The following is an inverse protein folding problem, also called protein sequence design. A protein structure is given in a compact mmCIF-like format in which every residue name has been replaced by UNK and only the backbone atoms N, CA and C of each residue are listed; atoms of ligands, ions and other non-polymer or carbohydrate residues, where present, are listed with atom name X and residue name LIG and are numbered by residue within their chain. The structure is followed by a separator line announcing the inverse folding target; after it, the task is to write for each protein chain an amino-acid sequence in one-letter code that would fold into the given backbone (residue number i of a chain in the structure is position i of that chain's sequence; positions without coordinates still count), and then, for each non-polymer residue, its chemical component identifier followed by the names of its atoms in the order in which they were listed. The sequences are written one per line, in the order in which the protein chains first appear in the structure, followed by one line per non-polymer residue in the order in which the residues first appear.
data_IF_050680989387
#
_entry.id   IF_050680989387
#
_cell.length_a   1.000
_cell.length_b   1.000
_cell.length_c   1.000
_cell.angle_alpha   90.00
_cell.angle_beta   90.00
_cell.angle_gamma   90.00
#
_symmetry.space_group_name_H-M   'P 1'
#
loop_
_entity.id
_entity.type
_entity.pdbx_description
1 polymer ?
#
# COMPACT_ATOMS: atom_id res chain seq x y z
N UNK A 1 -13.21 14.57 -6.71
CA UNK A 1 -14.61 14.42 -6.01
C UNK A 1 -15.22 12.81 -5.99
N UNK A 2 -15.41 12.35 -5.08
CA UNK A 2 -15.46 10.89 -4.79
C UNK A 2 -16.73 10.78 -3.78
N UNK A 3 -18.26 10.97 -4.30
CA UNK A 3 -18.99 10.63 -2.76
C UNK A 3 -19.61 9.10 -2.97
N UNK A 4 -19.43 8.49 -2.05
CA UNK A 4 -20.05 6.70 -2.33
C UNK A 4 -21.76 7.05 -1.75
N UNK A 5 -22.35 5.78 -2.31
CA UNK A 5 -23.52 6.32 -1.59
C UNK A 5 -24.16 5.34 -0.71
N UNK A 6 -23.24 4.22 -0.44
CA UNK A 6 -23.46 3.56 0.95
C UNK A 6 -22.44 4.51 2.12
N UNK A 7 -22.61 4.50 3.11
CA UNK A 7 -21.68 4.56 4.30
C UNK A 7 -21.30 3.11 4.53
N UNK A 8 -20.27 3.05 3.43
CA UNK A 8 -19.24 1.28 4.04
C UNK A 8 -17.94 2.06 3.95
N UNK A 9 -16.87 1.14 4.53
CA UNK A 9 -15.56 1.62 4.31
C UNK A 9 -15.38 1.44 2.78
N UNK A 10 -14.51 2.06 2.27
CA UNK A 10 -14.31 1.61 1.01
C UNK A 10 -12.96 0.96 0.91
N UNK A 11 -12.99 -0.27 0.24
CA UNK A 11 -11.60 -1.09 0.38
C UNK A 11 -11.15 -1.28 -1.28
N UNK A 12 -9.82 -1.11 -1.36
CA UNK A 12 -9.03 -1.70 -2.68
C UNK A 12 -8.26 -2.52 -2.25
N UNK A 13 -7.88 -3.25 -3.49
CA UNK A 13 -6.71 -4.45 -3.80
C UNK A 13 -5.97 -4.15 -4.72
N UNK A 14 -4.79 -4.86 -4.86
CA UNK A 14 -4.03 -4.43 -6.39
C UNK A 14 -4.29 -6.20 -6.92
N UNK A 15 -3.91 -5.49 -8.29
CA UNK A 15 -4.39 -6.90 -9.21
C UNK A 15 -3.25 -6.93 -10.07
N UNK A 16 -2.90 -8.15 -10.90
CA UNK A 16 -1.82 -8.60 -11.77
C UNK A 16 -1.27 -7.79 -12.33
N UNK A 17 -2.32 -6.55 -12.46
CA UNK A 17 -2.50 -5.75 -13.90
C UNK A 17 -1.64 -4.32 -13.22
N UNK A 18 -1.54 -4.66 -11.92
CA UNK A 18 -0.38 -3.27 -11.22
C UNK A 18 -1.33 -2.18 -10.79
N UNK A 19 -2.87 -2.57 -11.01
CA UNK A 19 -3.57 -1.32 -10.14
C UNK A 19 -4.28 -2.02 -9.54
N UNK A 20 -4.87 -0.47 -8.56
CA UNK A 20 -5.92 -0.66 -7.55
C UNK A 20 -6.92 -0.65 -8.10
N UNK A 21 -7.35 -2.11 -7.86
CA UNK A 21 -8.92 -2.00 -7.95
C UNK A 21 -10.35 -1.66 -6.71
N UNK A 22 -11.13 -0.88 -6.66
CA UNK A 22 -12.16 -0.66 -6.26
C UNK A 22 -13.93 -1.50 -6.75
N UNK A 23 -14.26 -2.16 -5.70
CA UNK A 23 -15.79 -2.66 -5.94
C UNK A 23 -16.55 -2.09 -5.87
N UNK A 24 -17.72 -1.31 -7.04
CA UNK A 24 -18.41 -0.56 -6.35
C UNK A 24 -19.77 -0.97 -7.33
N UNK A 25 -20.82 -0.16 -7.71
CA UNK A 25 -21.96 -0.16 -8.01
C UNK A 25 -22.04 -0.33 -9.49
N UNK A 26 -22.39 -0.32 -10.21
CA UNK A 26 -22.97 -0.08 -11.78
C UNK A 26 -22.77 1.47 -12.36
N UNK A 27 -23.50 1.82 -11.91
CA UNK A 27 -24.14 3.58 -11.96
C UNK A 27 -22.63 4.37 -11.43
N UNK A 28 -21.92 3.90 -10.76
CA UNK A 28 -20.59 4.86 -9.92
C UNK A 28 -20.00 5.57 -10.91
N UNK A 29 -19.97 6.70 -11.32
CA UNK A 29 -19.10 6.96 -12.75
C UNK A 29 -17.74 6.84 -12.87
N UNK A 30 -17.09 6.73 -13.97
CA UNK A 30 -16.03 5.56 -14.81
C UNK A 30 -15.78 4.28 -13.92
N UNK A 31 -16.48 3.62 -13.62
CA UNK A 31 -17.17 2.24 -13.14
C UNK A 31 -16.72 1.19 -14.74
N UNK A 32 -15.79 0.51 -14.47
CA UNK A 32 -15.43 -0.59 -15.49
C UNK A 32 -16.17 -1.75 -15.23
N UNK A 33 -16.47 -2.62 -16.58
CA UNK A 33 -16.87 -4.04 -16.01
C UNK A 33 -15.73 -4.50 -15.90
N UNK A 34 -15.21 -6.12 -15.17
CA UNK A 34 -14.37 -6.58 -15.18
C UNK A 34 -14.98 -8.32 -15.11
N UNK A 35 -14.78 -8.84 -16.37
CA UNK A 35 -15.14 -10.40 -16.27
C UNK A 35 -14.17 -10.90 -15.70
N UNK A 36 -14.69 -12.37 -14.94
CA UNK A 36 -13.60 -13.08 -14.25
C UNK A 36 -14.79 -15.13 -14.39
N UNK A 37 -13.56 -15.72 -15.10
CA UNK A 37 -13.54 -17.15 -14.32
C UNK A 37 -12.79 -17.81 -13.46
N UNK A 38 -13.80 -18.39 -12.62
CA UNK A 38 -13.25 -19.33 -11.64
C UNK A 38 -12.79 -20.98 -12.40
N UNK A 39 -12.13 -21.22 -11.33
CA UNK A 39 -11.44 -22.65 -11.61
C UNK A 39 -11.81 -23.88 -12.00
N UNK A 40 -13.66 -23.22 -11.74
CA UNK A 40 -14.40 -24.47 -11.78
C UNK A 40 -15.35 -24.09 -12.51
N UNK A 41 -14.88 -23.17 -13.40
CA UNK A 41 -15.16 -23.03 -15.20
C UNK A 41 -16.57 -21.92 -14.79
N UNK A 42 -16.55 -21.45 -13.53
CA UNK A 42 -17.63 -20.40 -12.99
C UNK A 42 -17.55 -19.03 -13.46
N UNK A 43 -18.06 -18.74 -14.18
CA UNK A 43 -18.30 -17.49 -14.84
C UNK A 43 -18.75 -16.36 -14.25
N UNK A 44 -18.58 -14.85 -13.61
CA UNK A 44 -18.87 -13.99 -13.08
C UNK A 44 -18.50 -12.35 -13.24
N UNK A 45 -19.20 -11.44 -12.97
CA UNK A 45 -18.77 -10.02 -13.34
C UNK A 45 -18.68 -9.08 -12.47
N UNK A 46 -18.05 -8.14 -12.10
CA UNK A 46 -18.66 -6.76 -11.54
C UNK A 46 -17.76 -5.16 -11.82
N UNK A 47 -18.20 -4.57 -11.65
CA UNK A 47 -17.94 -3.59 -12.21
C UNK A 47 -17.09 -2.61 -10.76
N UNK A 48 -15.77 -2.52 -11.30
CA UNK A 48 -14.98 -1.17 -10.33
C UNK A 48 -14.68 -0.07 -11.33
N UNK A 49 -13.80 0.28 -10.24
CA UNK A 49 -13.07 1.67 -10.23
C UNK A 49 -12.08 1.34 -10.40
N UNK A 50 -10.74 1.89 -11.14
CA UNK A 50 -9.29 1.90 -11.58
C UNK A 50 -8.47 2.73 -11.42
N UNK A 51 -7.20 2.71 -9.86
CA UNK A 51 -6.34 3.53 -9.52
C UNK A 51 -5.16 3.37 -10.27
N UNK A 52 -4.01 4.47 -10.84
CA UNK A 52 -2.75 4.14 -11.15
C UNK A 52 -1.97 4.24 -9.88
N UNK A 53 -2.59 5.40 -8.67
CA UNK A 53 -1.38 5.79 -7.36
C UNK A 53 -2.62 6.05 -6.21
N UNK A 54 -2.57 6.19 -5.13
CA UNK A 54 -3.14 6.86 -4.03
C UNK A 54 -1.84 8.31 -3.79
N UNK A 55 -1.98 9.27 -3.95
CA UNK A 55 -1.27 9.96 -4.05
C UNK A 55 -1.57 10.88 -3.14
N UNK A 56 -0.14 11.91 -2.10
CA UNK A 56 -0.38 12.82 -1.03
C UNK A 56 -1.38 12.28 0.24
N UNK A 57 -1.78 11.29 0.72
CA UNK A 57 -2.34 10.76 1.10
C UNK A 57 -1.79 10.32 2.95
N UNK A 58 -2.47 10.32 3.97
CA UNK A 58 -1.84 10.07 5.20
C UNK A 58 -2.36 8.28 5.52
N UNK A 59 -0.93 8.16 6.51
CA UNK A 59 -1.66 6.65 6.81
C UNK A 59 -2.25 6.87 8.46
N UNK A 60 -3.71 6.71 8.33
CA UNK A 60 -4.23 6.36 9.42
C UNK A 60 -4.31 5.38 10.54
N UNK A 61 -4.18 4.13 9.53
CA UNK A 61 -4.41 3.39 10.78
C UNK A 61 -3.41 1.56 9.86
N UNK A 62 -3.05 1.01 10.56
CA UNK A 62 -2.15 -0.14 9.98
C UNK A 62 -2.96 -1.78 10.48
N UNK A 63 -3.62 -2.49 10.45
CA UNK A 63 -3.80 -3.89 10.60
C UNK A 63 -3.90 -4.86 10.04
N UNK A 64 -4.31 -6.26 10.93
CA UNK A 64 -4.09 -7.53 9.68
C UNK A 64 -5.41 -8.00 10.21
N UNK A 65 -6.13 -8.62 9.18
CA UNK A 65 -7.42 -9.15 8.95
C UNK A 65 -7.41 -10.58 8.33
N UNK A 66 -7.74 -11.62 8.97
CA UNK A 66 -7.96 -12.82 8.54
C UNK A 66 -8.96 -13.13 7.26
N UNK A 67 -8.74 -13.86 6.14
CA UNK A 67 -9.88 -14.13 5.54
C UNK A 67 -9.88 -15.38 4.68
N UNK A 68 -10.74 -15.65 3.77
CA UNK A 68 -10.74 -17.40 3.45
C UNK A 68 -9.72 -17.62 2.71
N UNK A 69 -8.45 -16.97 1.90
CA UNK A 69 -7.45 -16.71 1.26
C UNK A 69 -6.15 -16.32 2.28
N UNK A 70 -6.22 -16.57 3.69
CA UNK A 70 -5.59 -16.21 4.12
C UNK A 70 -5.36 -14.82 5.24
N UNK A 71 -4.06 -13.80 5.55
CA UNK A 71 -3.88 -12.84 6.19
C UNK A 71 -4.25 -12.21 5.46
N UNK A 72 -4.51 -11.08 5.17
CA UNK A 72 -4.32 -9.60 4.87
C UNK A 72 -3.67 -8.60 5.63
N UNK A 73 -2.61 -7.47 5.56
CA UNK A 73 -2.37 -6.62 5.62
C UNK A 73 -3.31 -5.19 5.43
N UNK A 74 -3.64 -4.74 6.23
CA UNK A 74 -4.93 -3.56 5.63
C UNK A 74 -4.46 -2.16 6.36
N UNK A 75 -4.04 -1.59 5.64
CA UNK A 75 -3.65 0.09 5.46
C UNK A 75 -4.21 1.23 5.17
N UNK A 76 -5.23 1.30 5.88
CA UNK A 76 -6.20 2.41 5.73
C UNK A 76 -5.45 4.27 5.70
N UNK A 77 -5.69 4.74 4.29
CA UNK A 77 -5.23 6.09 4.12
C UNK A 77 -6.68 7.04 4.12
N UNK A 78 -6.08 8.74 4.02
CA UNK A 78 -6.88 9.95 4.45
C UNK A 78 -6.19 11.35 3.38
N UNK A 79 -6.93 11.24 2.60
CA UNK A 79 -6.56 12.56 2.32
C UNK A 79 -6.86 13.93 2.72
N UNK A 80 -8.27 13.65 4.41
CA UNK A 80 -8.75 14.47 5.41
C UNK A 80 -9.85 14.46 5.09
N UNK A 81 -10.56 14.46 3.66
CA UNK A 81 -12.18 14.36 3.55
C UNK A 81 -12.67 12.65 3.34
N UNK A 82 -12.01 11.83 2.62
CA UNK A 82 -12.30 10.43 2.50
C UNK A 82 -11.20 9.13 2.94
N UNK A 83 -11.84 8.39 2.93
CA UNK A 83 -10.97 7.21 3.80
C UNK A 83 -10.91 6.06 2.61
N UNK A 84 -9.81 5.46 2.79
CA UNK A 84 -9.84 4.19 1.94
C UNK A 84 -8.35 3.21 2.57
N UNK A 85 -9.32 1.94 2.54
CA UNK A 85 -8.48 1.05 3.21
C UNK A 85 -8.42 -0.08 1.66
N UNK A 86 -6.53 -0.10 2.20
CA UNK A 86 -6.18 -0.98 1.18
C UNK A 86 -5.97 -2.50 1.55
N UNK A 87 -6.34 -3.32 1.34
CA UNK A 87 -6.69 -4.87 1.79
C UNK A 87 -5.45 -6.05 0.74
N UNK A 88 -4.78 -5.47 1.25
CA UNK A 88 -3.60 -6.89 0.56
C UNK A 88 -3.17 -7.87 1.08
N UNK A 89 -3.32 -9.35 0.16
CA UNK A 89 -3.18 -10.36 1.05
C UNK A 89 -1.02 -10.69 1.13
N UNK A 90 -0.69 -10.67 2.64
CA UNK A 90 0.16 -10.82 2.83
C UNK A 90 1.36 -11.76 2.16
N UNK A 91 0.68 -12.46 1.26
CA UNK A 91 1.38 -13.65 0.57
C UNK A 91 1.72 -12.75 -0.75
N UNK A 92 1.01 -12.04 -1.46
CA UNK A 92 1.03 -11.21 -2.88
C UNK A 92 2.45 -10.49 -2.71
N UNK A 93 3.18 -10.11 -3.66
CA UNK A 93 4.51 -9.10 -3.88
C UNK A 93 3.84 -8.20 -3.58
N UNK A 94 2.73 -7.71 -3.52
CA UNK A 94 2.46 -6.14 -3.52
C UNK A 94 2.24 -5.99 -1.89
N UNK A 95 1.81 -7.10 -1.11
CA UNK A 95 1.55 -7.37 0.11
C UNK A 95 3.06 -7.39 0.92
N UNK A 96 3.78 -8.21 0.68
CA UNK A 96 5.02 -8.10 1.25
C UNK A 96 5.94 -6.96 0.72
N UNK A 97 6.43 -6.35 -0.50
CA UNK A 97 6.84 -4.98 -1.04
C UNK A 97 6.59 -4.19 0.10
N UNK A 98 5.15 -3.95 0.30
CA UNK A 98 4.70 -2.87 1.21
C UNK A 98 5.21 -3.34 2.61
N UNK A 99 5.54 -4.19 3.35
CA UNK A 99 5.58 -4.59 4.62
C UNK A 99 7.08 -3.97 4.79
N UNK A 100 8.02 -4.54 3.75
CA UNK A 100 9.34 -4.32 3.60
C UNK A 100 9.70 -2.39 3.66
N UNK A 101 8.64 -2.13 3.33
CA UNK A 101 8.82 -0.39 3.57
C UNK A 101 8.82 0.36 4.43
N UNK A 102 7.68 -0.01 4.93
CA UNK A 102 6.83 0.39 6.60
C UNK A 102 8.32 0.81 7.22
N UNK A 103 8.81 -0.05 7.74
CA UNK A 103 9.89 0.71 9.09
C UNK A 103 10.73 1.72 8.52
N UNK A 104 10.50 2.12 7.29
CA UNK A 104 11.55 3.26 6.78
C UNK A 104 10.43 4.42 6.88
N UNK A 105 9.14 4.36 6.89
CA UNK A 105 8.20 4.81 6.57
C UNK A 105 8.05 6.31 8.26
N UNK A 106 8.49 8.35 7.88
CA UNK A 106 7.54 8.54 8.78
C UNK A 106 5.91 9.09 8.65
N UNK A 107 4.88 8.14 9.82
CA UNK A 107 3.80 8.02 9.61
C UNK A 107 3.34 9.21 10.10
N UNK A 108 3.77 10.43 10.36
CA UNK A 108 3.37 11.58 9.99
C UNK A 108 3.36 12.31 8.75
N UNK A 109 3.83 12.01 8.09
CA UNK A 109 3.71 12.88 6.63
C UNK A 109 3.37 12.01 5.62
N UNK A 110 2.82 12.95 4.60
CA UNK A 110 1.98 12.08 3.27
C UNK A 110 3.05 11.20 2.37
N UNK A 111 2.33 10.13 1.92
CA UNK A 111 2.77 8.93 1.21
C UNK A 111 1.91 9.18 -0.36
N UNK A 112 2.48 8.91 -1.27
CA UNK A 112 2.41 7.95 -2.33
C UNK A 112 2.38 7.05 -2.62
N UNK A 113 1.78 6.37 -3.42
CA UNK A 113 1.97 4.99 -3.56
C UNK A 113 1.11 4.44 -4.61
N UNK A 114 2.81 3.28 -5.64
CA UNK A 114 2.18 3.58 -7.40
C UNK A 114 2.48 1.99 -7.75
N UNK A 115 1.75 1.12 -6.86
CA UNK A 115 2.01 -0.17 -7.90
C UNK A 115 2.74 -0.19 -9.32
N UNK A 116 2.96 -1.49 -9.59
CA UNK A 116 3.61 -1.58 -10.54
C UNK A 116 3.94 -3.10 -10.75
N UNK A 117 3.47 -3.81 -12.33
CA UNK A 117 3.14 -5.12 -13.05
C UNK A 117 4.02 -4.77 -14.45
N UNK A 118 5.09 -5.14 -14.53
CA UNK A 118 5.79 -5.01 -15.88
C UNK A 118 6.63 -6.48 -16.30
N UNK A 119 6.63 -6.99 -17.45
CA UNK A 119 7.52 -8.16 -17.36
C UNK A 119 9.10 -7.30 -17.99
N UNK A 120 10.11 -7.99 -17.36
CA UNK A 120 11.01 -7.56 -17.53
C UNK A 120 11.82 -8.24 -19.10
N UNK A 121 11.86 -7.09 -19.97
CA UNK A 121 12.31 -7.67 -21.25
C UNK A 121 13.59 -8.68 -21.09
N UNK A 122 14.75 -8.03 -20.49
CA UNK A 122 15.77 -8.94 -20.21
C UNK A 122 15.80 -10.26 -19.58
N UNK A 123 14.80 -10.55 -18.77
CA UNK A 123 14.55 -11.66 -17.97
C UNK A 123 13.80 -12.75 -18.44
N UNK A 124 12.65 -12.02 -19.09
CA UNK A 124 10.98 -12.57 -19.57
C UNK A 124 10.57 -12.67 -18.05
N UNK A 125 10.83 -12.46 -17.11
CA UNK A 125 10.02 -12.16 -15.39
C UNK A 125 8.88 -11.44 -15.43
N UNK A 126 7.83 -11.53 -14.99
CA UNK A 126 7.34 -10.21 -14.50
C UNK A 126 7.80 -10.14 -12.79
N UNK A 127 7.79 -9.20 -12.89
CA UNK A 127 8.41 -7.75 -11.94
C UNK A 127 7.07 -6.90 -11.29
N UNK A 128 6.50 -7.15 -10.07
CA UNK A 128 5.68 -6.67 -9.14
C UNK A 128 5.95 -6.28 -8.21
N UNK A 129 4.93 -5.09 -7.25
CA UNK A 129 5.11 -4.64 -6.51
C UNK A 129 4.69 -2.87 -6.15
N UNK A 130 5.20 -2.45 -4.99
CA UNK A 130 4.51 -1.10 -4.96
C UNK A 130 6.03 -0.33 -4.38
N UNK A 131 5.83 1.07 -5.47
CA UNK A 131 7.42 2.15 -5.35
C UNK A 131 6.10 2.83 -4.30
N UNK A 132 7.00 3.11 -3.05
CA UNK A 132 6.82 4.35 -2.02
C UNK A 132 7.44 5.74 -1.98
N UNK A 133 6.66 6.70 -1.55
CA UNK A 133 7.22 8.11 -1.79
C UNK A 133 7.05 8.89 -0.85
N UNK A 134 8.28 9.57 0.25
CA UNK A 134 7.58 10.65 0.91
C UNK A 134 8.76 11.75 0.35
N UNK A 135 8.72 12.81 -0.12
CA UNK A 135 9.35 13.22 -1.31
C UNK A 135 10.32 12.54 -1.89
N UNK A 136 11.29 11.59 -1.43
CA UNK A 136 12.08 10.81 -2.01
C UNK A 136 11.20 9.12 -2.20
N UNK A 137 11.88 8.51 -3.05
CA UNK A 137 11.79 7.04 -2.97
C UNK A 137 11.81 6.19 -1.78
N UNK A 138 11.39 5.40 -1.12
CA UNK A 138 11.36 4.68 0.14
C UNK A 138 11.59 3.25 -0.32
N UNK A 139 13.06 3.50 0.52
CA UNK A 139 13.36 2.04 -0.12
C UNK A 139 13.03 0.63 1.14
N UNK A 140 13.46 -0.59 0.47
CA UNK A 140 13.39 -1.86 1.14
C UNK A 140 14.46 -1.17 2.61
N UNK A 141 13.57 -1.65 3.71
CA UNK A 141 14.19 -1.67 4.87
C UNK A 141 15.35 -2.77 5.45
N UNK A 142 15.22 -3.97 4.83
CA UNK A 142 15.36 -5.53 4.59
C UNK A 142 16.84 -5.43 4.10
N UNK A 143 17.16 -4.78 3.14
CA UNK A 143 18.30 -4.85 2.12
C UNK A 143 18.97 -4.00 1.97
N UNK A 144 20.58 -4.12 1.99
CA UNK A 144 21.37 -3.20 1.32
C UNK A 144 21.53 -3.28 0.08
N UNK A 145 21.08 -2.27 -0.78
CA UNK A 145 21.25 -2.33 -2.36
C UNK A 145 22.82 -2.41 -3.37
N UNK A 146 22.88 -1.43 -2.16
CA UNK A 146 24.93 -1.42 -2.53
C UNK A 146 25.87 -2.64 -1.48
N UNK A 147 25.68 -2.90 -0.77
CA UNK A 147 26.73 -4.28 -0.28
C UNK A 147 25.70 -5.49 -0.56
N UNK A 148 24.65 -5.33 -1.63
CA UNK A 148 23.64 -6.70 -1.63
C UNK A 148 23.45 -7.49 -0.91
N UNK A 149 23.03 -6.89 1.08
CA UNK A 149 22.90 -7.98 1.59
C UNK A 149 21.24 -7.80 1.90
N UNK A 150 21.21 -9.23 3.08
CA UNK A 150 19.85 -9.10 3.85
C UNK A 150 20.30 -8.18 5.29
N UNK A 151 19.56 -7.32 6.04
CA UNK A 151 19.48 -6.69 6.71
C UNK A 151 18.65 -6.70 7.70
N UNK A 152 18.51 -6.56 9.24
CA UNK A 152 17.78 -6.51 9.88
C UNK A 152 17.43 -7.93 10.85
N UNK A 153 17.67 -9.04 10.35
CA UNK A 153 17.40 -10.58 10.83
C UNK A 153 16.67 -10.87 9.30
N UNK A 154 16.45 -10.62 8.07
CA UNK A 154 16.05 -10.90 7.08
C UNK A 154 16.11 -12.02 6.94
N UNK A 155 15.18 -13.21 6.17
CA UNK A 155 15.21 -14.21 6.05
C UNK A 155 16.35 -14.96 5.03
N UNK A 156 17.16 -15.60 5.16
CA UNK A 156 18.26 -16.39 4.10
C UNK A 156 17.39 -17.59 3.59
N UNK A 157 18.18 -17.65 2.34
CA UNK A 157 17.51 -19.34 1.64
C UNK A 157 18.08 -19.86 2.21
N UNK A 158 17.66 -21.20 3.03
CA UNK A 158 18.36 -22.48 3.49
C UNK A 158 19.72 -23.35 2.58
N UNK A 159 19.49 -22.66 1.45
CA UNK A 159 20.47 -23.37 0.20
C UNK A 159 21.36 -21.97 -0.29
N UNK A 160 22.25 -22.74 -1.16
CA UNK A 160 22.84 -21.98 -2.24
C UNK A 160 21.92 -22.09 -3.02
N UNK A 161 21.06 -20.44 -4.21
CA UNK A 161 20.51 -20.68 -5.35
C UNK A 161 19.95 -21.76 -6.12
N UNK A 162 21.71 -21.84 -6.34
CA UNK A 162 21.91 -22.62 -7.34
C UNK A 162 20.78 -24.15 -7.01
N UNK A 163 21.13 -24.54 -5.83
CA UNK A 163 20.53 -26.23 -5.66
C UNK A 163 19.14 -25.99 -4.65
N UNK A 164 18.37 -24.55 -5.07
CA UNK A 164 17.10 -24.49 -4.64
C UNK A 164 16.44 -24.86 -5.21
N UNK A 165 15.65 -26.01 -5.26
CA UNK A 165 14.23 -26.79 -5.72
C UNK A 165 12.64 -25.91 -5.50
N UNK A 166 12.09 -26.13 -6.14
CA UNK A 166 10.88 -25.28 -6.39
C UNK A 166 10.06 -25.24 -4.90
N UNK A 167 9.94 -26.07 -4.12
CA UNK A 167 9.63 -26.66 -2.82
C UNK A 167 10.42 -25.79 -1.75
N UNK A 168 12.09 -26.07 -1.88
CA UNK A 168 13.18 -25.13 -0.77
C UNK A 168 12.52 -23.27 -1.16
N UNK A 169 12.10 -23.46 -2.60
CA UNK A 169 11.26 -21.79 -2.65
C UNK A 169 10.54 -21.28 -1.77
N UNK A 170 9.34 -22.13 -2.26
CA UNK A 170 8.16 -21.98 -1.19
C UNK A 170 8.42 -22.13 0.15
N UNK A 171 9.71 -22.88 1.12
CA UNK A 171 9.66 -22.43 2.37
C UNK A 171 10.19 -21.22 2.67
N UNK A 172 10.87 -21.21 1.48
CA UNK A 172 12.08 -19.43 2.15
C UNK A 172 10.60 -18.33 1.84
N UNK A 173 10.15 -18.76 0.68
CA UNK A 173 9.05 -17.38 0.80
C UNK A 173 7.67 -17.40 1.90
N UNK A 174 7.70 -18.76 2.58
CA UNK A 174 7.08 -18.80 3.56
C UNK A 174 7.25 -18.29 4.99
N UNK A 175 8.83 -18.41 4.96
CA UNK A 175 9.51 -17.99 6.08
C UNK A 175 9.92 -16.47 5.90
N UNK A 176 10.12 -15.40 5.04
CA UNK A 176 10.10 -14.58 4.47
C UNK A 176 8.31 -13.85 4.93
N UNK A 177 7.37 -14.42 4.71
CA UNK A 177 6.12 -13.77 4.61
C UNK A 177 5.66 -13.79 6.45
N UNK A 178 6.34 -14.91 6.90
CA UNK A 178 6.22 -15.35 8.39
C UNK A 178 7.06 -14.00 9.28
N UNK A 179 8.49 -13.87 8.84
CA UNK A 179 8.62 -12.96 9.43
C UNK A 179 8.37 -11.23 8.86
N UNK A 180 8.35 -11.13 8.09
CA UNK A 180 7.33 -9.84 7.61
C UNK A 180 6.11 -9.51 8.43
N UNK A 181 5.18 -10.51 8.76
CA UNK A 181 4.08 -10.29 9.28
C UNK A 181 4.58 -9.96 10.71
N UNK A 182 4.84 -11.00 11.83
CA UNK A 182 5.60 -10.77 12.68
C UNK A 182 6.39 -9.55 13.22
N UNK A 183 7.16 -9.13 12.05
CA UNK A 183 8.12 -7.51 12.34
C UNK A 183 7.12 -6.68 11.96
N UNK A 184 5.91 -6.57 11.63
CA UNK A 184 5.17 -5.61 11.19
C UNK A 184 4.12 -5.48 12.39
N UNK A 185 3.65 -6.41 12.82
CA UNK A 185 2.82 -6.61 14.02
C UNK A 185 3.50 -6.15 14.98
N UNK A 186 4.58 -6.39 15.21
CA UNK A 186 5.47 -5.97 16.28
C UNK A 186 5.96 -4.60 16.53
N UNK A 187 6.35 -3.99 15.42
CA UNK A 187 7.25 -2.94 15.50
C UNK A 187 6.38 -2.03 14.82
N UNK A 188 5.32 -1.84 14.39
CA UNK A 188 4.50 -0.92 13.02
C UNK A 188 3.00 -0.97 13.37
N UNK A 189 2.32 -1.89 13.92
CA UNK A 189 0.90 -2.34 14.33
C UNK A 189 0.49 -1.02 15.50
N UNK A 190 -0.43 -0.49 15.45
CA UNK A 190 -0.17 0.89 16.96
C UNK A 190 0.66 2.49 16.56
N UNK A 191 1.93 2.49 15.66
CA UNK A 191 2.21 3.49 15.34
C UNK A 191 1.68 4.68 15.14
N UNK A 192 0.78 4.65 14.12
CA UNK A 192 0.00 5.23 13.46
C UNK A 192 -0.95 6.21 14.79
N UNK A 193 -0.36 7.42 15.20
CA UNK A 193 -1.00 8.27 15.86
C UNK A 193 -1.45 9.41 15.18
N UNK A 194 -2.52 9.44 14.59
CA UNK A 194 -2.71 10.47 13.59
C UNK A 194 -3.83 11.26 14.49
N UNK A 195 -3.16 12.20 14.96
CA UNK A 195 -4.40 13.41 15.04
C UNK A 195 -4.66 14.31 14.54
N UNK A 196 -5.70 13.72 14.00
CA UNK A 196 -6.35 14.36 12.27
C UNK A 196 -6.20 15.80 13.17
N UNK A 197 -5.06 16.78 12.77
CA UNK A 197 -5.79 18.56 12.97
C UNK A 197 -6.40 19.10 12.15
N UNK A 198 -7.91 19.66 12.60
CA UNK A 198 -8.72 19.93 11.91
C UNK A 198 -8.19 20.94 11.30
N UNK A 199 -8.32 21.41 9.73
CA UNK A 199 -7.76 22.85 8.96
C UNK A 199 -7.97 24.02 10.37
N UNK A 200 -9.32 23.89 11.01
CA UNK A 200 -9.56 24.49 11.96
C UNK A 200 -9.23 25.14 12.88
N UNK A 201 -8.16 24.11 13.20
CA UNK A 201 -6.95 24.07 14.61
C UNK A 201 -5.78 25.11 14.00
N UNK A 202 -5.15 25.39 12.73
CA UNK A 202 -4.74 26.55 12.23
C UNK A 202 -4.99 27.74 12.49
N UNK A 203 -4.71 28.66 13.39
CA UNK A 203 -5.25 30.10 13.40
C UNK A 203 -5.38 30.46 12.00
N UNK A 204 -6.80 31.16 11.81
CA UNK A 204 -6.45 31.59 10.82
C UNK A 204 -6.19 33.03 10.67
N UNK A 205 -5.29 33.35 9.68
CA UNK A 205 -4.26 34.69 10.15
C UNK A 205 -5.32 35.68 10.15
N UNK A 206 -5.48 36.08 11.45
CA UNK A 206 -6.42 36.98 12.15
C UNK A 206 -5.74 38.31 11.26
N UNK A 207 -6.98 38.60 10.39
CA UNK A 207 -6.66 39.83 9.44
C UNK A 207 -5.57 41.22 10.52
N UNK A 208 -4.12 41.14 10.33
CA UNK A 208 -3.27 42.10 10.53
C UNK A 208 -3.95 42.78 8.97
N UNK A 209 -4.69 43.53 8.57
CA UNK A 209 -4.50 44.38 7.97
C UNK A 209 -3.77 45.50 8.28
N UNK A 210 -2.71 45.09 7.18
CA UNK A 210 -1.65 46.01 7.25
C UNK A 210 -1.86 47.55 7.04
N UNK A 211 -1.86 48.30 8.09
CA UNK A 211 -2.32 49.35 8.12
C UNK A 211 -1.30 49.87 6.60
N UNK A 212 -2.19 50.99 5.61
CA UNK A 212 -0.82 51.32 4.64
C UNK A 212 -0.58 52.73 6.01
N UNK A 213 -0.39 52.83 7.00
CA UNK A 213 0.33 54.04 7.50
C UNK A 213 1.62 53.16 8.16
N UNK A 214 1.51 51.67 7.96
CA UNK A 214 2.56 50.84 8.26
C UNK A 214 3.57 50.51 7.04
N UNK A 215 3.63 50.99 6.51
CA UNK A 215 4.60 50.99 4.85
C UNK A 215 5.52 52.40 4.94
N UNK A 216 7.03 51.99 5.29
CA UNK A 216 7.51 53.35 5.11
C UNK A 216 7.65 54.14 3.70
N UNK A 217 7.83 54.75 3.62
CA UNK A 217 7.88 55.24 1.70
C UNK A 217 9.87 55.70 2.03
#
# INVERSE_FOLDING_TARGET
MLTPQEEGKRFISIKSDGLFHEKVSQETEGAKLREYKLKDGTEGSKWELLYKDLSNVHIKSIYFEDSEYGENICTTFTDGENEVTWSENTGTNFGSDWMKRLPNLDFTAKVSIKPYAFTDENSGKTKKGVSVYQNDKISDFFYDWDKREELHGFPKPQKDRSEMKTDDWKLYFLTVKMFLVDYTKKNIVGRPEITVHDPSDYPTPEEEGIRPQDIPF
#
